data_IF_912354309973
#
_entry.id   IF_912354309973
#
_cell.length_a   1.000
_cell.length_b   1.000
_cell.length_c   1.000
_cell.angle_alpha   90.00
_cell.angle_beta   90.00
_cell.angle_gamma   90.00
#
_symmetry.space_group_name_H-M   'P 1'
#
loop_
_entity.id
_entity.type
_entity.pdbx_description
1 polymer ?
#
# COMPACT_ATOMS: atom_id res chain seq x y z
N UNK A 1 2.86 8.17 -1.92
CA UNK A 1 3.39 9.67 -1.57
C UNK A 1 3.49 9.57 -0.06
N UNK A 2 4.21 9.97 0.92
CA UNK A 2 4.43 9.59 2.03
C UNK A 2 4.40 11.45 2.62
N UNK A 3 3.41 11.74 3.96
CA UNK A 3 3.49 12.76 4.91
C UNK A 3 3.05 12.62 6.33
N UNK A 4 3.65 13.73 6.98
CA UNK A 4 3.58 14.07 8.20
C UNK A 4 3.90 15.05 9.02
N UNK A 5 2.41 15.28 9.66
CA UNK A 5 2.69 16.74 10.68
C UNK A 5 4.14 16.28 11.76
N UNK A 6 4.32 17.56 12.33
CA UNK A 6 5.89 17.80 13.19
C UNK A 6 5.52 17.70 14.87
N UNK A 7 4.14 17.69 14.44
CA UNK A 7 3.80 18.66 16.67
C UNK A 7 4.36 17.64 17.40
N UNK A 8 4.93 18.28 18.34
CA UNK A 8 5.49 17.66 19.78
C UNK A 8 4.60 16.67 20.63
N UNK A 9 3.33 16.86 20.60
CA UNK A 9 2.19 16.44 21.25
C UNK A 9 1.45 15.31 20.63
N UNK A 10 1.02 15.69 19.48
CA UNK A 10 0.03 15.01 18.44
C UNK A 10 0.88 15.14 17.10
N UNK A 11 0.90 13.84 16.27
CA UNK A 11 1.60 14.25 14.91
C UNK A 11 0.36 13.10 14.09
N UNK A 12 -0.60 13.52 13.01
CA UNK A 12 -0.73 12.58 12.19
C UNK A 12 0.31 12.10 10.89
N UNK A 13 -0.11 11.42 10.46
CA UNK A 13 0.50 11.29 9.34
C UNK A 13 -0.06 10.08 8.50
N UNK A 14 -0.17 10.23 7.03
CA UNK A 14 -0.59 9.73 5.72
C UNK A 14 0.34 8.87 4.68
N UNK A 15 0.49 7.97 4.76
CA UNK A 15 1.40 6.91 3.48
C UNK A 15 0.25 6.64 2.62
N UNK A 16 -0.06 7.13 1.77
CA UNK A 16 -0.62 6.50 0.30
C UNK A 16 -0.09 5.91 -0.75
N UNK A 17 -0.35 5.34 -1.71
CA UNK A 17 0.67 4.32 -2.81
C UNK A 17 -0.39 3.35 -3.95
N UNK A 18 -0.43 3.91 -5.03
CA UNK A 18 -1.04 3.83 -6.36
C UNK A 18 -0.13 2.90 -7.15
N UNK A 19 -0.42 1.73 -8.00
CA UNK A 19 0.60 1.29 -8.88
C UNK A 19 -0.83 0.33 -9.83
N UNK A 20 0.15 0.08 -11.18
CA UNK A 20 -0.67 -0.22 -11.83
C UNK A 20 -0.19 -0.72 -13.39
N UNK A 21 -0.32 -2.03 -13.52
CA UNK A 21 0.79 -2.70 -14.53
C UNK A 21 -0.57 -2.12 -15.97
N UNK A 22 0.58 -1.59 -16.83
CA UNK A 22 -0.05 -0.91 -18.10
C UNK A 22 0.00 -2.43 -19.67
N UNK A 23 0.53 -2.70 -19.21
CA UNK A 23 1.08 -4.04 -19.68
C UNK A 23 1.85 -3.55 -20.58
N UNK A 24 2.94 -4.15 -21.91
CA UNK A 24 3.69 -3.74 -23.14
C UNK A 24 2.95 -3.19 -23.92
N UNK A 25 3.70 -2.41 -24.72
CA UNK A 25 2.92 -1.39 -26.03
C UNK A 25 2.78 -2.74 -26.92
N UNK A 26 3.24 -3.64 -27.25
CA UNK A 26 3.08 -4.46 -28.59
C UNK A 26 2.66 -6.09 -27.76
N UNK A 27 2.57 -7.09 -28.03
CA UNK A 27 2.27 -8.50 -27.97
C UNK A 27 3.85 -8.92 -27.34
N UNK A 28 3.81 -9.50 -26.40
CA UNK A 28 5.34 -10.19 -25.60
C UNK A 28 5.31 -11.64 -26.28
N UNK A 29 6.51 -11.64 -27.09
CA UNK A 29 7.08 -12.82 -27.31
C UNK A 29 8.21 -13.49 -26.72
N UNK A 30 8.11 -14.84 -25.80
CA UNK A 30 8.31 -15.53 -25.18
C UNK A 30 8.01 -15.52 -23.44
N UNK A 31 8.82 -15.89 -22.80
CA UNK A 31 8.30 -15.83 -21.38
C UNK A 31 7.99 -14.59 -20.43
N UNK A 32 7.07 -14.47 -19.69
CA UNK A 32 7.06 -13.09 -18.63
C UNK A 32 7.60 -13.03 -17.30
N UNK A 33 8.64 -12.85 -17.27
CA UNK A 33 9.27 -12.22 -16.05
C UNK A 33 8.34 -11.29 -14.98
N UNK A 34 7.45 -11.37 -14.79
CA UNK A 34 7.23 -10.94 -13.20
C UNK A 34 6.79 -11.40 -11.75
N UNK A 35 6.81 -10.66 -11.02
CA UNK A 35 6.65 -10.93 -9.38
C UNK A 35 4.91 -11.27 -9.27
N UNK A 36 4.24 -10.63 -9.76
CA UNK A 36 2.66 -10.81 -9.82
C UNK A 36 2.09 -10.39 -11.30
N UNK A 37 2.02 -11.05 -11.87
CA UNK A 37 2.00 -11.12 -13.21
C UNK A 37 0.01 -10.90 -13.41
N UNK A 38 -0.66 -11.54 -12.75
CA UNK A 38 -2.26 -11.31 -12.44
C UNK A 38 -2.42 -10.11 -11.97
N UNK A 39 -1.87 -9.24 -11.25
CA UNK A 39 -2.12 -7.84 -10.54
C UNK A 39 -2.41 -6.61 -12.01
N UNK A 40 -3.55 -6.00 -11.59
CA UNK A 40 -3.80 -4.81 -12.75
C UNK A 40 -3.04 -3.57 -11.87
N UNK A 41 -3.80 -3.18 -10.38
CA UNK A 41 -3.83 -2.57 -9.51
C UNK A 41 -3.80 -3.26 -8.17
N UNK A 42 -2.91 -1.84 -7.89
CA UNK A 42 -2.71 -2.33 -6.01
C UNK A 42 -2.81 -0.39 -5.62
N UNK A 43 -3.78 -0.64 -4.60
CA UNK A 43 -3.48 0.81 -3.88
C UNK A 43 -4.04 0.37 -2.39
N UNK A 44 -3.34 1.61 -1.80
CA UNK A 44 -2.68 1.46 0.02
C UNK A 44 -2.75 2.84 -0.01
N UNK A 45 -3.93 2.67 1.11
CA UNK A 45 -3.68 3.96 2.49
C UNK A 45 -3.36 3.60 3.88
N UNK A 46 -2.63 4.54 4.39
CA UNK A 46 -2.14 4.27 5.51
C UNK A 46 -2.38 5.14 6.27
N UNK A 47 -3.45 5.73 6.76
CA UNK A 47 -3.43 6.74 8.55
C UNK A 47 -2.76 6.40 9.00
N UNK A 48 -2.07 7.16 9.89
CA UNK A 48 -0.77 7.30 11.37
C UNK A 48 -1.47 8.10 11.98
N UNK A 49 -1.46 7.82 13.86
CA UNK A 49 -1.91 8.28 14.65
C UNK A 49 -0.81 8.53 15.67
N UNK A 50 0.20 9.40 15.96
CA UNK A 50 1.17 9.64 17.38
C UNK A 50 0.57 10.26 18.21
N UNK A 51 0.95 9.85 19.62
CA UNK A 51 0.91 10.62 21.01
C UNK A 51 1.34 10.61 21.22
N UNK A 52 2.95 11.21 22.00
CA UNK A 52 3.85 11.88 22.87
C UNK A 52 3.74 12.39 24.21
N UNK A 53 4.50 11.57 24.77
CA UNK A 53 4.03 12.06 26.18
C UNK A 53 5.12 12.37 27.45
N UNK A 54 5.85 12.64 27.15
CA UNK A 54 7.50 12.66 28.14
C UNK A 54 8.50 11.75 27.52
N UNK A 55 8.46 10.64 28.16
CA UNK A 55 9.71 9.79 27.80
C UNK A 55 8.23 8.61 26.72
N UNK A 56 7.57 8.38 26.67
CA UNK A 56 6.55 7.89 26.27
C UNK A 56 5.92 8.41 25.25
N UNK A 57 5.81 7.38 23.95
CA UNK A 57 4.90 7.80 22.67
C UNK A 57 3.90 6.22 22.46
N UNK A 58 2.71 6.43 22.29
CA UNK A 58 1.56 5.54 21.30
C UNK A 58 1.52 5.99 20.20
N UNK A 59 1.70 5.01 19.27
CA UNK A 59 1.59 5.06 17.92
C UNK A 59 0.51 3.92 17.49
N UNK A 60 -0.33 4.16 16.52
CA UNK A 60 -1.24 3.36 15.48
C UNK A 60 -1.81 3.71 13.94
N UNK A 61 -1.58 2.75 13.57
CA UNK A 61 -1.64 2.50 11.90
C UNK A 61 -3.08 1.99 11.65
N UNK A 62 -4.08 2.47 10.79
CA UNK A 62 -4.38 1.74 10.14
C UNK A 62 -4.23 1.58 8.62
N UNK A 63 -4.18 0.39 8.01
CA UNK A 63 -3.78 0.45 6.56
C UNK A 63 -4.55 -0.56 5.80
N UNK A 64 -5.09 0.36 5.05
CA UNK A 64 -5.88 -0.54 3.90
C UNK A 64 -5.52 -0.40 2.53
N UNK A 65 -5.38 -1.93 2.22
CA UNK A 65 -4.67 -2.43 1.09
C UNK A 65 -5.72 -3.32 0.12
N UNK A 66 -6.06 -2.56 -0.91
CA UNK A 66 -6.54 -3.43 -2.02
C UNK A 66 -6.04 -3.76 -3.43
N UNK A 67 -6.18 -5.09 -4.33
CA UNK A 67 -5.32 -5.44 -5.24
C UNK A 67 -6.32 -6.11 -5.89
N UNK A 68 -6.54 -5.65 -7.08
CA UNK A 68 -7.28 -6.26 -8.64
C UNK A 68 -6.63 -7.31 -8.95
N UNK A 69 -6.91 -8.28 -9.43
CA UNK A 69 -6.36 -9.73 -9.95
C UNK A 69 -7.65 -9.97 -10.71
N UNK A 70 -6.90 -10.78 -12.11
CA UNK A 70 -7.57 -11.38 -13.23
C UNK A 70 -6.16 -11.93 -14.12
N UNK A 71 -7.26 -12.66 -14.98
CA UNK A 71 -6.23 -13.16 -16.52
C UNK A 71 -5.30 -12.25 -17.11
N UNK A 72 -4.33 -12.77 -17.66
CA UNK A 72 -3.31 -11.67 -18.43
C UNK A 72 -3.61 -12.39 -19.69
N UNK A 73 -3.46 -10.83 -20.74
CA UNK A 73 -3.57 -11.18 -22.17
C UNK A 73 -2.63 -10.84 -23.17
N UNK A 74 -2.05 -11.17 -24.04
CA UNK A 74 -0.69 -11.36 -25.08
C UNK A 74 0.01 -10.17 -24.73
N UNK A 75 -0.45 -8.76 -24.25
CA UNK A 75 0.59 -8.12 -23.76
C UNK A 75 0.70 -7.69 -22.46
N UNK A 76 0.40 -8.92 -21.65
CA UNK A 76 0.72 -8.84 -20.38
C UNK A 76 -0.53 -7.33 -19.47
N UNK A 77 -1.37 -7.50 -19.82
CA UNK A 77 -2.44 -6.47 -19.16
C UNK A 77 -3.76 -7.55 -18.07
N UNK A 78 -4.26 -6.96 -17.65
CA UNK A 78 -4.86 -7.88 -16.61
C UNK A 78 -6.00 -7.59 -16.98
N UNK A 79 -6.77 -8.31 -17.30
CA UNK A 79 -8.86 -8.16 -17.47
C UNK A 79 -9.62 -9.36 -16.64
N UNK A 80 -11.10 -8.60 -16.09
CA UNK A 80 -11.76 -9.80 -16.20
C UNK A 80 -11.49 -9.51 -14.07
N UNK A 81 -11.35 -8.17 -13.65
CA UNK A 81 -10.62 -8.07 -12.47
C UNK A 81 -11.98 -7.90 -11.51
N UNK A 82 -11.22 -8.78 -10.26
CA UNK A 82 -11.47 -9.64 -8.94
C UNK A 82 -10.99 -8.47 -7.62
N UNK A 83 -11.54 -8.02 -6.87
CA UNK A 83 -10.60 -7.05 -6.37
C UNK A 83 -10.35 -7.92 -4.92
N UNK A 84 -9.36 -7.70 -4.36
CA UNK A 84 -9.29 -8.51 -2.65
C UNK A 84 -8.87 -7.30 -1.92
N UNK A 85 -9.71 -7.15 -0.90
CA UNK A 85 -8.98 -6.03 0.57
C UNK A 85 -8.74 -6.54 1.31
N UNK A 86 -7.64 -6.13 2.01
CA UNK A 86 -6.75 -6.23 3.50
C UNK A 86 -7.19 -4.93 4.05
N UNK A 87 -7.57 -5.50 5.33
CA UNK A 87 -7.68 -4.25 6.53
C UNK A 87 -6.37 -4.72 7.73
N UNK A 88 -5.84 -3.90 7.82
CA UNK A 88 -4.49 -4.53 9.29
C UNK A 88 -4.74 -2.73 9.91
N UNK A 89 -4.83 -3.31 11.40
CA UNK A 89 -4.62 -2.77 12.55
C UNK A 89 -3.47 -2.73 13.41
N UNK A 90 -2.68 -2.04 13.45
CA UNK A 90 -1.46 -1.76 14.41
C UNK A 90 -1.33 -0.95 15.32
N UNK A 91 -1.07 -1.16 16.53
CA UNK A 91 -0.86 -0.52 17.81
C UNK A 91 0.92 -0.56 18.32
N UNK A 92 1.58 0.25 18.40
CA UNK A 92 3.05 0.33 18.94
C UNK A 92 2.81 1.33 20.46
N UNK A 93 4.14 0.88 21.31
CA UNK A 93 4.31 2.00 22.83
C UNK A 93 5.44 1.72 22.79
N UNK A 94 6.17 3.13 22.83
CA UNK A 94 7.69 3.28 22.56
C UNK A 94 8.61 3.83 23.97
N UNK A 95 9.28 3.67 24.69
CA UNK A 95 9.97 4.27 26.19
C UNK A 95 11.31 4.92 25.17
N UNK A 96 11.58 6.18 25.43
CA UNK A 96 12.95 6.90 24.99
C UNK A 96 13.36 6.64 26.24
N UNK A 97 15.05 6.32 26.37
CA UNK A 97 15.77 6.03 27.37
C UNK A 97 16.58 7.81 27.92
#
# INVERSE_FOLDING_TARGET
>A
IDIQTNGEKWQAGLFSGYTKNLGAKGEISGPIYSRVETMDHLVRIAPRFIFNAGKVRLAQEIELTSAAYGPVDSRGRVNGLRTVTNLRLLAAVYYFF
#
